data_IF_681438973991
#
_entry.id   IF_681438973991
#
_cell.length_a   1.000
_cell.length_b   1.000
_cell.length_c   1.000
_cell.angle_alpha   90.00
_cell.angle_beta   90.00
_cell.angle_gamma   90.00
#
_symmetry.space_group_name_H-M   'P 1'
#
loop_
_entity.id
_entity.type
_entity.pdbx_description
1 polymer ?
#
# COMPACT_ATOMS: atom_id res chain seq x y z
N UNK A 1 8.71 -15.99 -21.32
CA UNK A 1 8.97 -14.66 -22.04
C UNK A 1 7.46 -13.71 -21.84
N UNK A 2 6.27 -14.19 -22.68
CA UNK A 2 5.15 -13.58 -22.72
C UNK A 2 5.15 -13.33 -21.44
N UNK A 3 4.71 -13.92 -20.57
CA UNK A 3 4.22 -14.00 -19.14
C UNK A 3 4.64 -12.90 -18.19
N UNK A 4 5.90 -12.22 -18.73
CA UNK A 4 6.31 -11.01 -18.04
C UNK A 4 5.69 -9.66 -18.36
N UNK A 5 5.02 -9.39 -19.66
CA UNK A 5 3.98 -9.02 -20.05
C UNK A 5 2.39 -8.66 -19.34
N UNK A 6 2.11 -10.02 -19.38
CA UNK A 6 0.75 -10.49 -18.13
C UNK A 6 1.03 -9.90 -17.33
N UNK A 7 1.92 -10.04 -16.52
CA UNK A 7 1.94 -9.79 -15.07
C UNK A 7 2.19 -8.51 -15.23
N UNK A 8 2.70 -7.92 -15.87
CA UNK A 8 2.47 -5.71 -15.99
C UNK A 8 0.99 -5.24 -16.56
N UNK A 9 0.62 -5.85 -17.35
CA UNK A 9 -0.44 -5.28 -17.80
C UNK A 9 -1.72 -5.62 -17.03
N UNK A 10 -1.67 -7.05 -15.95
CA UNK A 10 -2.71 -7.35 -15.16
C UNK A 10 -2.49 -6.83 -13.58
N UNK A 11 -1.29 -6.40 -13.18
CA UNK A 11 -1.03 -5.58 -12.04
C UNK A 11 -2.09 -4.42 -12.47
N UNK A 12 -2.42 -4.44 -10.98
CA UNK A 12 -3.18 -3.06 -10.30
C UNK A 12 -3.05 -2.82 -9.15
N UNK A 13 -3.17 -1.90 -8.55
CA UNK A 13 -2.79 -1.28 -7.04
C UNK A 13 -4.09 -1.78 -6.67
N UNK A 14 -3.78 -3.01 -5.87
CA UNK A 14 -4.98 -3.19 -4.86
C UNK A 14 -5.52 -2.35 -3.77
N UNK A 15 -6.71 -2.68 -3.73
CA UNK A 15 -7.64 -2.01 -2.48
C UNK A 15 -9.10 -3.01 -1.95
N UNK A 16 -8.49 -3.73 -2.05
CA UNK A 16 -9.57 -4.89 -1.33
C UNK A 16 -8.72 -6.07 -1.14
N UNK A 17 -9.14 -6.49 0.11
CA UNK A 17 -8.15 -7.43 0.81
C UNK A 17 -9.00 -8.75 1.64
N UNK A 18 -8.60 -9.34 1.97
CA UNK A 18 -8.77 -10.71 2.87
C UNK A 18 -7.89 -10.69 3.82
N UNK A 19 -8.85 -10.98 5.48
CA UNK A 19 -8.28 -11.00 6.44
C UNK A 19 -7.66 -12.53 6.38
N UNK A 20 -7.21 -13.10 5.48
CA UNK A 20 -6.67 -14.52 5.79
C UNK A 20 -5.21 -14.06 6.27
N UNK A 21 -4.40 -14.78 6.88
CA UNK A 21 -3.36 -14.85 7.15
C UNK A 21 -2.40 -14.83 6.03
N UNK A 22 -0.72 -13.79 6.08
CA UNK A 22 -0.14 -14.38 5.40
C UNK A 22 1.58 -15.05 5.71
N UNK A 23 1.68 -15.73 5.90
CA UNK A 23 3.02 -16.49 5.95
C UNK A 23 4.54 -16.07 5.75
N UNK A 24 5.83 -16.19 6.46
CA UNK A 24 6.64 -15.99 5.99
C UNK A 24 7.51 -16.30 4.85
N UNK A 25 6.92 -17.91 4.33
CA UNK A 25 7.22 -17.78 2.94
C UNK A 25 6.35 -17.38 2.01
N UNK A 26 5.29 -16.63 2.27
CA UNK A 26 4.42 -16.33 1.58
C UNK A 26 5.52 -14.61 1.32
N UNK A 27 5.85 -13.96 2.41
CA UNK A 27 6.59 -12.79 1.76
C UNK A 27 7.72 -12.60 1.83
N UNK A 28 8.57 -13.91 2.29
CA UNK A 28 9.97 -13.58 1.52
C UNK A 28 10.33 -13.27 0.47
N UNK A 29 9.61 -13.92 -0.43
CA UNK A 29 10.00 -14.02 -2.45
C UNK A 29 9.26 -12.62 -2.65
N UNK A 30 8.37 -12.57 -1.93
CA UNK A 30 8.11 -10.55 -2.32
C UNK A 30 8.50 -9.33 -1.92
N UNK A 31 9.19 -9.58 -0.67
CA UNK A 31 10.93 -9.04 0.11
C UNK A 31 12.25 -9.17 -0.82
N UNK A 32 12.34 -10.09 -1.04
CA UNK A 32 13.29 -10.47 -2.22
C UNK A 32 13.38 -10.19 -3.67
N UNK A 33 11.79 -10.21 -3.95
CA UNK A 33 11.82 -10.09 -5.61
C UNK A 33 11.77 -7.95 -5.47
N UNK A 34 11.85 -7.01 -4.00
CA UNK A 34 11.77 -5.98 -4.34
C UNK A 34 13.15 -5.23 -4.23
N UNK A 35 13.94 -6.42 -3.11
CA UNK A 35 15.36 -5.89 -2.96
C UNK A 35 16.52 -6.61 -4.90
N UNK A 36 15.93 -6.89 -5.81
CA UNK A 36 16.37 -6.97 -6.36
C UNK A 36 15.81 -5.72 -7.56
N UNK A 37 15.70 -4.32 -7.14
CA UNK A 37 15.32 -3.54 -7.84
C UNK A 37 16.73 -2.74 -8.19
N UNK A 38 16.23 -1.93 -9.40
CA UNK A 38 17.74 -0.96 -9.79
C UNK A 38 17.92 0.17 -8.54
N UNK A 39 18.78 0.27 -7.94
CA UNK A 39 19.46 1.35 -7.36
C UNK A 39 20.43 2.38 -7.70
N UNK A 40 20.10 3.41 -7.45
CA UNK A 40 21.66 4.26 -8.01
C UNK A 40 22.52 3.87 -7.36
N UNK A 41 23.52 3.63 -7.92
CA UNK A 41 25.04 3.60 -7.77
C UNK A 41 25.07 2.18 -6.62
N UNK A 42 24.19 1.25 -6.84
CA UNK A 42 23.74 0.08 -6.54
C UNK A 42 23.32 0.38 -4.80
N UNK A 43 23.31 1.21 -3.97
CA UNK A 43 23.16 1.72 -2.83
C UNK A 43 22.58 0.99 -1.76
N UNK A 44 20.91 0.35 -2.24
CA UNK A 44 20.62 -0.44 -1.74
C UNK A 44 19.57 0.15 -0.36
N UNK A 45 19.71 1.33 -0.64
CA UNK A 45 18.81 1.98 0.52
C UNK A 45 17.53 1.94 1.00
N UNK A 46 16.88 0.75 0.72
CA UNK A 46 15.80 0.25 1.21
C UNK A 46 15.56 -0.18 2.34
N UNK A 47 14.65 0.15 3.44
CA UNK A 47 14.04 -0.16 4.39
C UNK A 47 12.85 -1.25 4.42
N UNK A 48 13.28 -2.36 4.74
CA UNK A 48 11.35 -2.82 4.68
C UNK A 48 10.98 -3.01 6.20
N UNK A 49 9.61 -2.59 6.52
CA UNK A 49 8.92 -2.40 7.49
C UNK A 49 7.68 -2.99 7.54
N UNK A 50 7.96 -4.43 8.14
CA UNK A 50 6.86 -5.29 8.37
C UNK A 50 5.64 -5.34 9.66
N UNK A 51 4.71 -4.76 9.30
CA UNK A 51 3.28 -4.67 10.21
C UNK A 51 2.65 -5.77 10.19
N UNK A 52 2.48 -6.48 11.31
CA UNK A 52 1.81 -7.81 11.70
C UNK A 52 1.06 -7.63 12.90
N UNK A 53 1.37 -6.62 13.69
CA UNK A 53 0.68 -6.45 14.93
C UNK A 53 -0.83 -5.65 14.96
N UNK A 54 -1.80 -6.39 15.45
CA UNK A 54 -2.91 -6.11 15.55
C UNK A 54 -3.27 -5.00 16.07
N UNK A 55 -2.51 -4.15 17.32
CA UNK A 55 -3.30 -2.69 17.36
C UNK A 55 -2.33 -1.83 16.39
N UNK A 56 -1.52 -2.20 16.07
CA UNK A 56 -0.69 -1.15 14.80
C UNK A 56 -1.48 -0.93 13.59
N UNK A 57 -1.59 -2.24 13.35
CA UNK A 57 -2.87 -2.28 11.74
C UNK A 57 -3.85 -1.53 12.16
N UNK A 58 -4.69 -1.45 13.64
CA UNK A 58 -5.65 -0.90 13.31
C UNK A 58 -5.96 0.56 13.92
N UNK A 59 -4.55 1.30 14.06
CA UNK A 59 -4.08 2.54 14.19
C UNK A 59 -3.61 2.89 13.04
N UNK A 60 -3.26 2.17 12.31
CA UNK A 60 -2.94 2.76 10.16
C UNK A 60 -4.32 2.71 9.46
N UNK A 61 -5.37 1.31 10.29
CA UNK A 61 -6.48 1.60 9.49
C UNK A 61 -6.95 3.40 10.08
N UNK A 62 -6.96 3.62 11.62
CA UNK A 62 -7.97 4.93 12.24
C UNK A 62 -7.44 6.07 11.47
N UNK A 63 -5.43 6.43 11.01
CA UNK A 63 -4.95 7.53 10.44
C UNK A 63 -5.89 7.49 9.17
N UNK A 64 -5.71 6.26 8.28
CA UNK A 64 -5.71 6.38 7.30
C UNK A 64 -7.52 6.78 6.72
N UNK A 65 -8.30 6.71 7.87
CA UNK A 65 -9.82 6.55 7.56
C UNK A 65 -9.69 8.17 7.79
N UNK A 66 -9.06 8.47 8.95
CA UNK A 66 -9.01 10.41 9.08
C UNK A 66 -8.68 11.17 7.97
N UNK A 67 -8.20 10.21 7.08
CA UNK A 67 -7.69 11.08 6.16
C UNK A 67 -8.57 10.80 5.01
N UNK A 68 -9.32 9.80 4.72
CA UNK A 68 -10.32 9.38 3.88
C UNK A 68 -11.76 10.29 4.27
N UNK A 69 -11.77 11.24 5.56
CA UNK A 69 -12.69 11.67 6.05
C UNK A 69 -12.54 13.09 5.43
N UNK A 70 -11.37 13.78 5.09
CA UNK A 70 -11.40 14.93 4.85
C UNK A 70 -11.37 15.11 3.02
N UNK A 71 -10.74 14.14 2.84
CA UNK A 71 -10.97 14.00 0.77
C UNK A 71 -12.31 13.65 0.55
N UNK A 72 -12.73 12.84 1.12
CA UNK A 72 -14.00 11.89 0.87
C UNK A 72 -15.26 12.30 1.49
N UNK A 73 -15.40 13.07 2.49
CA UNK A 73 -16.27 13.89 3.47
C UNK A 73 -17.88 13.33 2.60
N UNK A 74 -18.28 13.85 1.54
CA UNK A 74 -19.13 13.80 0.75
C UNK A 74 -19.79 12.52 0.43
N UNK A 75 -18.76 11.31 0.37
CA UNK A 75 -18.89 9.83 0.16
C UNK A 75 -19.03 9.32 1.40
N UNK A 76 -18.87 9.89 2.24
CA UNK A 76 -18.76 9.44 4.14
C UNK A 76 -19.67 9.87 4.55
N UNK A 77 -20.52 11.26 4.31
CA UNK A 77 -21.96 11.89 4.91
C UNK A 77 -23.22 11.20 4.11
N UNK A 78 -22.95 10.77 2.78
CA UNK A 78 -23.33 9.98 2.03
C UNK A 78 -23.24 9.26 1.56
N UNK A 79 -23.25 7.67 1.30
CA UNK A 79 -22.41 7.08 0.63
C UNK A 79 -23.24 6.34 -0.73
N UNK A 80 -24.48 7.26 -0.73
CA UNK A 80 -25.06 6.81 -1.97
C UNK A 80 -24.69 8.36 -3.03
N UNK A 81 -23.64 9.26 -2.77
CA UNK A 81 -23.24 9.79 -3.71
C UNK A 81 -22.42 9.31 -4.77
N UNK A 82 -21.69 8.29 -3.89
CA UNK A 82 -20.91 7.13 -5.20
C UNK A 82 -21.54 6.77 -5.98
N UNK A 83 -22.53 6.53 -6.20
CA UNK A 83 -22.91 5.96 -7.16
C UNK A 83 -24.34 6.81 -8.32
N UNK A 84 -24.01 8.14 -8.16
CA UNK A 84 -24.27 9.39 -8.76
C UNK A 84 -22.68 10.01 -9.84
N UNK A 85 -22.09 9.08 -9.63
CA UNK A 85 -20.76 9.22 -10.08
C UNK A 85 -20.61 8.66 -11.39
N UNK A 86 -19.93 9.64 -12.62
CA UNK A 86 -19.77 8.66 -13.62
C UNK A 86 -19.04 7.42 -13.62
N UNK A 87 -19.36 6.02 -14.26
CA UNK A 87 -19.08 4.78 -14.52
C UNK A 87 -17.61 4.27 -13.83
N UNK A 88 -16.37 5.42 -14.34
CA UNK A 88 -14.85 5.31 -13.88
C UNK A 88 -14.96 5.99 -12.82
N UNK A 89 -15.30 7.11 -12.48
CA UNK A 89 -15.18 7.38 -10.99
C UNK A 89 -15.84 7.06 -10.38
N UNK A 90 -16.99 6.30 -10.52
CA UNK A 90 -17.54 5.80 -9.33
C UNK A 90 -16.88 4.49 -9.04
N UNK A 91 -16.14 3.45 -9.95
CA UNK A 91 -15.85 2.58 -9.08
C UNK A 91 -14.25 2.88 -8.51
N UNK A 92 -13.46 3.85 -9.48
CA UNK A 92 -11.98 4.34 -8.41
C UNK A 92 -12.66 5.24 -6.69
N UNK A 93 -13.50 5.63 -6.76
CA UNK A 93 -13.93 6.29 -5.06
C UNK A 93 -14.69 5.04 -4.42
N UNK A 94 -15.41 4.16 -4.92
CA UNK A 94 -16.15 3.22 -4.31
C UNK A 94 -15.00 1.96 -4.11
N UNK A 95 -13.70 1.82 -4.76
CA UNK A 95 -13.07 0.86 -3.82
C UNK A 95 -11.79 2.06 -3.42
N UNK A 96 -11.59 3.17 -3.35
CA UNK A 96 -10.83 3.83 -2.08
C UNK A 96 -11.84 4.06 -0.98
N UNK A 97 -13.21 3.95 -0.98
CA UNK A 97 -13.96 4.31 0.19
C UNK A 97 -13.77 2.90 1.44
N UNK A 98 -13.97 1.67 0.06
CA UNK A 98 -13.53 0.16 0.61
C UNK A 98 -12.41 0.18 1.29
N UNK A 99 -11.37 0.65 1.07
CA UNK A 99 -9.87 0.39 1.09
C UNK A 99 -9.84 1.38 2.59
N UNK A 100 -10.16 2.42 2.69
CA UNK A 100 -10.33 3.08 3.70
C UNK A 100 -11.10 2.56 4.93
N UNK A 101 -12.13 2.03 4.82
CA UNK A 101 -13.26 1.02 5.87
C UNK A 101 -12.22 0.21 6.30
N UNK A 102 -11.50 -0.72 5.30
CA UNK A 102 -11.22 -1.78 5.67
C UNK A 102 -9.56 -1.99 6.12
N UNK A 103 -8.56 -1.31 5.57
CA UNK A 103 -7.53 -0.98 5.70
C UNK A 103 -6.81 -1.79 6.59
N UNK A 104 -7.02 -1.33 7.73
CA UNK A 104 -6.83 -1.57 9.71
C UNK A 104 -6.98 -3.18 9.69
N UNK A 105 -7.74 -4.18 9.03
CA UNK A 105 -8.28 -5.46 9.11
C UNK A 105 -7.04 -6.03 8.04
N UNK A 106 -6.46 -5.42 7.21
CA UNK A 106 -5.46 -6.06 6.31
C UNK A 106 -4.24 -6.78 6.53
N UNK A 107 -3.88 -8.08 7.17
CA UNK A 107 -3.01 -9.07 7.81
C UNK A 107 -1.71 -8.58 7.91
N UNK A 108 -1.16 -7.95 6.73
CA UNK A 108 0.05 -7.02 6.14
C UNK A 108 0.04 -6.31 5.98
N UNK A 109 0.55 -5.37 6.25
CA UNK A 109 1.57 -3.94 5.38
C UNK A 109 2.70 -4.05 5.68
N UNK A 110 2.87 -3.56 4.58
CA UNK A 110 4.68 -4.08 3.86
C UNK A 110 4.69 -2.75 3.48
N UNK A 111 6.14 -2.00 4.14
CA UNK A 111 6.39 -0.34 4.13
C UNK A 111 7.87 -0.46 3.41
N UNK A 112 7.85 -0.10 2.17
CA UNK A 112 9.22 -0.02 1.85
C UNK A 112 9.51 1.53 2.09
N UNK A 113 10.86 1.55 2.54
CA UNK A 113 11.23 2.96 3.42
C UNK A 113 12.47 3.19 2.62
N UNK A 114 13.18 4.32 2.53
CA UNK A 114 14.18 5.00 2.61
C UNK A 114 14.40 6.77 2.80
N UNK A 115 15.89 7.14 2.47
CA UNK A 115 15.59 8.38 2.71
C UNK A 115 15.16 9.52 2.06
N UNK A 116 14.54 10.45 1.84
CA UNK A 116 13.90 11.43 1.13
C UNK A 116 14.45 11.20 -0.48
N UNK A 117 15.48 11.09 -0.48
CA UNK A 117 16.20 11.44 -1.91
C UNK A 117 16.66 9.93 -2.86
N UNK A 118 15.56 8.76 -1.79
CA UNK A 118 15.71 7.44 -2.47
C UNK A 118 14.57 7.28 -3.48
N UNK A 119 14.30 8.34 -4.41
CA UNK A 119 12.76 8.62 -4.89
C UNK A 119 13.36 7.13 -6.32
N UNK A 120 14.21 7.59 -6.50
CA UNK A 120 14.56 6.41 -7.77
C UNK A 120 15.19 4.84 -7.59
N UNK A 121 14.82 4.62 -6.86
CA UNK A 121 15.67 3.48 -5.58
C UNK A 121 14.44 2.91 -5.03
N UNK A 122 13.54 3.54 -4.39
CA UNK A 122 12.32 3.20 -4.20
C UNK A 122 10.99 2.33 -4.10
N UNK A 123 10.69 3.38 -5.39
CA UNK A 123 9.45 3.33 -6.71
C UNK A 123 9.40 1.61 -7.47
N UNK A 124 11.39 1.29 -7.73
CA UNK A 124 11.18 -0.06 -8.39
C UNK A 124 11.22 -0.95 -7.75
N UNK A 125 11.40 -0.95 -6.29
CA UNK A 125 11.14 -1.70 -5.15
C UNK A 125 10.28 -2.47 -4.98
N UNK A 126 8.88 -1.24 -4.96
CA UNK A 126 7.39 -1.69 -4.39
C UNK A 126 7.20 -1.81 -5.68
N UNK A 127 7.39 -1.65 -7.17
CA UNK A 127 6.82 -2.23 -8.15
C UNK A 127 7.68 -3.63 -8.34
N UNK A 128 8.02 -4.09 -7.94
CA UNK A 128 8.83 -5.42 -8.08
C UNK A 128 8.00 -6.21 -6.95
N UNK A 129 8.05 -5.19 -5.75
CA UNK A 129 6.84 -6.04 -4.55
C UNK A 129 5.48 -6.31 -5.18
N UNK A 130 4.96 -5.35 -6.12
CA UNK A 130 3.30 -5.35 -6.38
C UNK A 130 3.43 -6.99 -7.63
N UNK A 131 4.21 -6.23 -8.41
CA UNK A 131 4.81 -7.37 -9.55
C UNK A 131 4.82 -9.16 -9.03
N UNK A 132 5.73 -9.31 -8.05
CA UNK A 132 5.71 -10.81 -7.28
C UNK A 132 4.58 -11.05 -6.31
N UNK A 133 3.83 -10.05 -6.20
CA UNK A 133 2.68 -10.53 -5.73
C UNK A 133 1.21 -11.23 -6.41
N UNK A 134 1.77 -10.13 -7.93
CA UNK A 134 0.72 -10.59 -8.53
C UNK A 134 1.36 -12.27 -9.46
N UNK A 135 3.16 -12.20 -9.29
CA UNK A 135 3.02 -13.61 -10.27
C UNK A 135 2.85 -14.65 -9.14
N UNK A 136 3.16 -14.68 -8.32
CA UNK A 136 3.53 -15.67 -7.13
C UNK A 136 1.79 -16.46 -6.41
N UNK A 137 1.14 -15.93 -6.63
CA UNK A 137 -0.44 -16.55 -6.18
C UNK A 137 -1.79 -15.55 -6.56
N UNK A 138 -2.81 -15.71 -6.99
CA UNK A 138 -3.85 -14.61 -6.79
C UNK A 138 -4.55 -14.16 -5.51
N UNK A 139 -4.19 -14.90 -4.62
CA UNK A 139 -4.64 -15.21 -3.18
C UNK A 139 -3.66 -14.38 -2.51
N UNK A 140 -2.27 -14.17 -2.71
CA UNK A 140 -1.46 -13.23 -1.79
C UNK A 140 -1.54 -11.71 -1.87
N UNK A 141 -2.18 -11.54 -3.69
CA UNK A 141 -2.26 -10.10 -3.61
C UNK A 141 -3.11 -9.61 -3.22
N UNK A 142 -4.02 -10.28 -2.45
CA UNK A 142 -5.58 -9.74 -1.24
C UNK A 142 -4.83 -9.76 -0.06
N UNK A 143 -3.91 -10.22 0.48
CA UNK A 143 -3.75 -10.13 1.99
C UNK A 143 -2.80 -9.44 2.51
N UNK A 144 -1.42 -8.38 1.16
CA UNK A 144 -0.56 -7.89 1.75
C UNK A 144 -0.78 -6.21 0.95
N UNK A 145 -0.54 -5.13 2.12
CA UNK A 145 -1.41 -3.98 1.40
C UNK A 145 0.05 -3.61 1.06
N UNK A 146 1.24 -3.03 0.16
CA UNK A 146 2.04 -2.75 0.38
C UNK A 146 2.00 -0.90 -0.59
N UNK A 147 2.50 -0.26 0.57
CA UNK A 147 2.77 0.97 0.19
C UNK A 147 4.08 2.11 0.35
N UNK A 148 4.67 2.69 -0.18
CA UNK A 148 6.04 3.21 -0.52
C UNK A 148 5.39 4.09 0.81
N UNK A 149 6.85 4.22 2.14
CA UNK A 149 6.62 5.30 3.12
C UNK A 149 7.84 6.09 2.81
N UNK A 150 8.20 7.08 2.57
CA UNK A 150 9.60 7.93 2.99
C UNK A 150 9.59 8.25 4.00
N UNK A 151 10.81 8.04 4.82
CA UNK A 151 11.42 8.20 6.33
C UNK A 151 12.43 10.01 6.13
N UNK A 152 11.17 10.80 5.49
CA UNK A 152 11.59 11.76 5.46
C UNK A 152 10.05 12.65 6.42
N UNK A 153 10.10 13.21 7.65
CA UNK A 153 9.20 13.07 8.70
C UNK A 153 8.16 14.13 8.63
N UNK A 154 7.99 14.50 7.41
CA UNK A 154 7.11 15.96 6.59
C UNK A 154 6.59 15.90 5.66
N UNK A 155 6.42 14.69 4.87
CA UNK A 155 5.68 14.69 3.33
C UNK A 155 5.31 13.26 2.80
N UNK A 156 5.04 12.40 3.61
CA UNK A 156 4.50 10.57 3.17
C UNK A 156 3.65 11.05 2.12
N UNK A 157 3.49 10.79 0.62
CA UNK A 157 3.09 10.95 -0.51
C UNK A 157 1.38 9.93 -0.28
N UNK A 158 1.21 9.25 0.51
CA UNK A 158 -0.10 8.75 0.02
C UNK A 158 -1.24 9.33 0.19
N UNK A 159 -1.66 10.73 0.80
CA UNK A 159 -2.60 12.23 0.69
C UNK A 159 -2.00 13.33 1.03
N UNK A 160 -1.54 14.03 0.31
CA UNK A 160 -1.04 15.51 0.75
C UNK A 160 -1.20 16.64 2.07
N UNK A 161 -2.14 15.90 2.95
CA UNK A 161 -2.43 16.82 3.89
C UNK A 161 -2.54 16.25 5.68
N UNK A 162 -2.94 15.56 5.70
CA UNK A 162 -2.97 14.40 6.71
C UNK A 162 -1.63 14.72 8.06
N UNK A 163 -1.66 15.42 8.79
CA UNK A 163 -0.74 15.97 9.65
C UNK A 163 -0.86 15.38 11.10
N UNK A 164 -0.88 13.79 11.67
CA UNK A 164 -0.85 13.15 12.83
C UNK A 164 0.20 13.70 13.63
N UNK A 165 0.74 14.54 14.53
CA UNK A 165 1.52 14.44 15.19
C UNK A 165 2.03 12.73 15.72
N UNK A 166 2.44 11.59 15.14
CA UNK A 166 2.95 10.76 15.74
C UNK A 166 4.08 10.98 17.04
N UNK A 167 4.38 10.70 18.35
CA UNK A 167 5.24 10.50 18.40
C UNK A 167 6.08 9.19 19.09
N UNK A 168 6.89 9.07 18.46
CA UNK A 168 7.76 8.40 17.95
C UNK A 168 7.89 7.83 19.65
N UNK A 169 7.04 6.31 20.12
CA UNK A 169 7.99 6.33 21.74
C UNK A 169 9.82 5.51 21.38
N UNK A 170 10.52 6.24 22.05
CA UNK A 170 11.70 5.53 22.16
C UNK A 170 11.54 3.97 22.66
#
# INVERSE_FOLDING_TARGET
MRWAFEALYSTRAPRRFTDEPVSDEDLYPVIDAATRAPAGGNMQIWHFLVVRDVEKRRQIGDIYWEVWKEYGNQYVEDPANIDKLPKQMRLVVRSTDDLARNIGSVPVHLFICGPEQAGGTIYPAVQNALLSCRAWDSAAWSRVSIAPIWIGWDRCWVFPKARPRMHCCR
#
